data_IF_923963099162
#
_entry.id   IF_923963099162
#
_cell.length_a   1.000
_cell.length_b   1.000
_cell.length_c   1.000
_cell.angle_alpha   90.00
_cell.angle_beta   90.00
_cell.angle_gamma   90.00
#
_symmetry.space_group_name_H-M   'P 1'
#
loop_
_entity.id
_entity.type
_entity.pdbx_description
1 polymer ?
#
# COMPACT_ATOMS: atom_id res chain seq x y z
N UNK A 1 -6.60 19.56 -32.52
CA UNK A 1 -6.63 20.43 -31.36
C UNK A 1 -6.49 19.70 -30.25
N UNK A 2 -7.87 19.36 -30.07
CA UNK A 2 -8.41 18.82 -28.65
C UNK A 2 -8.05 17.45 -28.20
N UNK A 3 -7.10 16.35 -28.53
CA UNK A 3 -7.13 15.39 -27.71
C UNK A 3 -6.07 15.35 -27.35
N UNK A 4 -4.75 16.23 -27.87
CA UNK A 4 -3.84 16.35 -26.90
C UNK A 4 -3.83 16.98 -25.75
N UNK A 5 -4.48 17.45 -25.10
CA UNK A 5 -4.78 18.21 -24.22
C UNK A 5 -5.21 17.49 -23.10
N UNK A 6 -6.11 15.89 -23.47
CA UNK A 6 -6.42 15.34 -22.23
C UNK A 6 -5.48 14.11 -21.82
N UNK A 7 -4.32 13.84 -22.91
CA UNK A 7 -3.61 12.64 -22.32
C UNK A 7 -2.42 13.20 -21.43
N UNK A 8 -2.32 14.31 -21.35
CA UNK A 8 -1.50 15.04 -20.30
C UNK A 8 -2.25 15.71 -19.14
N UNK A 9 -3.06 15.43 -18.49
CA UNK A 9 -4.28 15.72 -17.60
C UNK A 9 -3.99 14.54 -16.83
N UNK A 10 -4.52 13.57 -17.54
CA UNK A 10 -4.80 12.01 -17.67
C UNK A 10 -3.13 11.28 -16.82
N UNK A 11 -2.77 11.35 -17.79
CA UNK A 11 -1.02 10.54 -17.11
C UNK A 11 -0.91 11.57 -15.72
N UNK A 12 -0.80 12.82 -15.52
CA UNK A 12 -0.58 13.27 -14.39
C UNK A 12 -1.57 13.24 -13.09
N UNK A 13 -2.68 13.20 -13.27
CA UNK A 13 -3.59 12.19 -12.52
C UNK A 13 -2.79 10.69 -12.21
N UNK A 14 -2.89 9.93 -13.17
CA UNK A 14 -1.83 8.83 -13.08
C UNK A 14 -0.72 8.53 -11.83
N UNK A 15 -0.02 9.69 -11.78
CA UNK A 15 1.54 9.32 -11.42
C UNK A 15 1.07 10.29 -9.75
N UNK A 16 -0.35 11.13 -9.50
CA UNK A 16 -0.21 11.71 -8.43
C UNK A 16 -0.99 10.43 -7.72
N UNK A 17 -1.83 9.65 -8.51
CA UNK A 17 -2.49 9.02 -7.67
C UNK A 17 -1.42 7.56 -7.61
N UNK A 18 -0.84 7.12 -7.96
CA UNK A 18 0.60 6.09 -7.66
C UNK A 18 1.28 6.61 -6.58
N UNK A 19 1.37 7.64 -6.30
CA UNK A 19 2.36 8.67 -5.42
C UNK A 19 1.48 8.82 -3.78
N UNK A 20 0.45 8.99 -4.34
CA UNK A 20 -0.59 8.99 -2.77
C UNK A 20 -0.81 7.43 -2.39
N UNK A 21 -0.90 6.29 -2.95
CA UNK A 21 -0.81 5.31 -2.59
C UNK A 21 0.30 4.50 -1.99
N UNK A 22 1.20 5.16 -2.92
CA UNK A 22 3.08 5.06 -2.25
C UNK A 22 2.72 5.55 -0.94
N UNK A 23 2.49 7.00 -0.32
CA UNK A 23 2.72 7.73 0.75
C UNK A 23 1.44 6.92 1.93
N UNK A 24 0.44 6.04 1.45
CA UNK A 24 -0.78 5.05 2.44
C UNK A 24 0.16 3.72 3.07
N UNK A 25 0.52 3.45 1.67
CA UNK A 25 1.80 2.11 1.78
C UNK A 25 2.79 2.40 3.02
N UNK A 26 3.54 3.15 2.79
CA UNK A 26 4.32 3.58 3.72
C UNK A 26 3.81 3.98 5.39
N UNK A 27 2.20 4.74 5.62
CA UNK A 27 1.90 4.71 6.44
C UNK A 27 1.24 3.72 7.38
N UNK A 28 1.16 2.03 6.61
CA UNK A 28 0.59 1.09 7.30
C UNK A 28 1.41 0.54 7.33
N UNK A 29 3.09 0.36 6.98
CA UNK A 29 3.99 -0.10 7.48
C UNK A 29 4.36 0.51 8.69
N UNK A 30 4.41 2.00 8.32
CA UNK A 30 4.96 1.94 10.30
C UNK A 30 3.95 2.19 11.35
N UNK A 31 2.35 1.71 11.55
CA UNK A 31 1.45 1.20 12.23
C UNK A 31 1.81 0.10 12.32
N UNK A 32 2.22 -1.02 11.26
CA UNK A 32 2.11 -2.23 11.34
C UNK A 32 3.52 -3.08 12.69
N UNK A 33 4.60 -1.71 12.34
CA UNK A 33 5.83 -1.82 13.38
C UNK A 33 5.44 -1.00 14.70
N UNK A 34 4.36 -1.09 14.94
CA UNK A 34 3.80 -0.25 16.37
C UNK A 34 3.06 -1.44 16.71
N UNK A 35 2.34 -2.14 16.21
CA UNK A 35 1.41 -3.55 16.53
C UNK A 35 2.44 -4.19 17.21
N UNK A 36 3.89 -5.03 16.22
CA UNK A 36 4.82 -5.69 16.93
C UNK A 36 5.53 -5.02 17.84
N UNK A 37 5.69 -4.12 18.41
CA UNK A 37 6.12 -3.47 19.58
C UNK A 37 4.84 -3.64 20.68
N UNK A 38 3.63 -2.94 20.82
CA UNK A 38 2.83 -3.07 21.66
C UNK A 38 2.73 -4.50 21.94
N UNK A 39 1.92 -5.32 20.77
CA UNK A 39 2.42 -7.01 21.19
C UNK A 39 3.43 -7.75 22.23
N UNK A 40 4.64 -7.32 21.98
CA UNK A 40 5.89 -7.48 22.17
C UNK A 40 5.85 -7.40 24.13
N UNK A 41 5.37 -5.84 23.98
CA UNK A 41 5.73 -5.46 25.66
C UNK A 41 4.09 -6.41 26.59
N UNK A 42 3.18 -6.32 26.24
CA UNK A 42 2.23 -7.16 25.81
C UNK A 42 1.96 -8.85 26.58
N UNK A 43 2.88 -8.74 25.87
CA UNK A 43 3.34 -10.25 26.13
C UNK A 43 4.63 -10.56 27.16
N UNK A 44 5.00 -9.49 27.63
CA UNK A 44 6.12 -9.62 28.77
C UNK A 44 4.98 -9.41 29.84
N UNK A 45 4.10 -8.29 29.82
CA UNK A 45 3.06 -8.12 31.56
C UNK A 45 2.83 -8.85 31.39
N UNK A 46 1.79 -10.14 30.22
CA UNK A 46 1.08 -11.14 30.78
C UNK A 46 2.43 -12.16 31.44
N UNK A 47 3.39 -12.46 30.71
CA UNK A 47 4.49 -13.53 31.50
C UNK A 47 4.63 -12.99 33.00
N UNK A 48 4.88 -11.28 33.26
CA UNK A 48 4.91 -11.18 34.78
C UNK A 48 3.60 -11.40 35.82
N UNK A 49 2.20 -12.00 34.92
CA UNK A 49 1.47 -11.95 35.78
C UNK A 49 0.90 -13.14 36.21
N UNK A 50 1.33 -14.29 35.54
CA UNK A 50 1.54 -15.74 36.03
C UNK A 50 0.60 -16.02 35.14
N UNK A 51 -0.20 -17.47 35.70
CA UNK A 51 -1.13 -18.27 35.26
C UNK A 51 -2.41 -17.73 34.68
N UNK A 52 -2.86 -16.68 35.11
CA UNK A 52 -4.09 -15.76 34.91
C UNK A 52 -3.63 -15.10 33.77
N UNK A 53 -2.89 -14.75 33.24
CA UNK A 53 -2.93 -14.62 31.84
C UNK A 53 -2.25 -14.87 30.64
N UNK A 54 -1.99 -16.19 31.01
CA UNK A 54 -1.36 -17.25 29.92
C UNK A 54 -1.97 -17.40 28.66
N UNK A 55 -3.62 -17.04 28.19
CA UNK A 55 -4.50 -17.02 27.42
C UNK A 55 -4.29 -15.25 26.70
N UNK A 56 -3.95 -14.44 27.21
CA UNK A 56 -3.61 -13.13 26.65
C UNK A 56 -1.84 -13.66 26.31
N UNK A 57 -1.22 -13.59 26.75
CA UNK A 57 0.10 -13.98 26.47
C UNK A 57 0.39 -14.88 25.03
N UNK A 58 -0.99 -15.73 25.00
CA UNK A 58 -0.66 -16.66 23.59
C UNK A 58 -0.76 -15.83 22.65
N UNK A 59 -2.20 -15.37 22.77
CA UNK A 59 -2.68 -14.23 21.81
C UNK A 59 -1.97 -13.18 21.25
N UNK A 60 -1.24 -12.75 22.38
CA UNK A 60 0.18 -11.67 22.10
C UNK A 60 1.53 -11.88 21.12
N UNK A 61 1.42 -13.12 21.58
CA UNK A 61 2.30 -13.96 20.03
C UNK A 61 1.75 -14.19 18.88
N UNK A 62 0.71 -14.61 18.97
CA UNK A 62 -0.40 -14.63 17.50
C UNK A 62 0.20 -13.25 16.58
N UNK A 63 -0.60 -12.26 17.47
CA UNK A 63 -0.36 -10.99 16.98
C UNK A 63 0.60 -10.32 16.17
N UNK A 64 1.92 -10.58 17.16
CA UNK A 64 3.38 -10.70 16.71
C UNK A 64 3.69 -10.99 15.67
N UNK A 65 2.99 -12.77 15.18
CA UNK A 65 3.48 -13.34 14.44
C UNK A 65 2.79 -12.21 12.87
N UNK A 66 1.62 -12.13 13.27
CA UNK A 66 0.42 -11.65 12.38
C UNK A 66 1.23 -10.29 12.08
N UNK A 67 1.71 -9.49 13.05
CA UNK A 67 2.38 -8.10 12.51
C UNK A 67 3.55 -8.17 11.47
N UNK A 68 4.19 -9.33 12.09
CA UNK A 68 5.56 -9.83 10.86
C UNK A 68 5.16 -10.02 9.83
N UNK A 69 4.13 -10.64 9.51
CA UNK A 69 3.39 -11.47 8.58
C UNK A 69 2.82 -10.06 7.60
N UNK A 70 2.48 -8.98 8.08
CA UNK A 70 1.89 -7.62 7.85
C UNK A 70 2.82 -7.25 7.34
N UNK A 71 3.99 -6.66 7.91
CA UNK A 71 4.91 -6.27 7.33
C UNK A 71 6.06 -6.50 6.07
N UNK A 72 5.62 -7.94 6.01
CA UNK A 72 6.42 -8.36 4.94
C UNK A 72 5.75 -7.91 3.89
N UNK A 73 4.54 -8.34 3.99
CA UNK A 73 3.03 -8.49 2.71
C UNK A 73 3.54 -6.78 2.11
N UNK A 74 2.90 -5.82 3.44
CA UNK A 74 3.59 -4.23 3.26
C UNK A 74 4.73 -3.64 2.30
N UNK A 75 5.73 -4.79 3.08
CA UNK A 75 7.00 -4.45 2.12
C UNK A 75 6.67 -4.80 1.06
N UNK A 76 6.39 -5.64 0.45
CA UNK A 76 6.31 -6.55 -0.99
C UNK A 76 5.44 -5.28 -1.67
N UNK A 77 4.00 -4.92 -1.03
CA UNK A 77 3.48 -3.83 -2.06
C UNK A 77 4.06 -2.66 -1.90
N UNK A 78 4.73 -2.04 -0.89
CA UNK A 78 5.89 -1.11 -1.18
C UNK A 78 7.01 -1.37 -2.50
N UNK A 79 7.53 -2.22 -2.72
CA UNK A 79 8.60 -2.65 -3.92
C UNK A 79 7.43 -2.20 -4.99
N UNK A 80 6.45 -2.77 -4.87
CA UNK A 80 5.54 -2.96 -6.40
C UNK A 80 5.15 -1.63 -6.63
N UNK A 81 4.76 -0.60 -5.60
CA UNK A 81 4.14 0.61 -5.82
C UNK A 81 5.36 1.66 -6.46
N UNK A 82 6.81 1.11 -5.65
CA UNK A 82 8.05 1.85 -6.00
C UNK A 82 7.82 2.01 -7.44
N UNK A 83 7.86 0.97 -8.05
CA UNK A 83 8.19 0.33 -9.71
C UNK A 83 7.09 1.16 -10.34
N UNK A 84 5.52 1.16 -10.09
CA UNK A 84 4.75 1.91 -10.83
C UNK A 84 5.24 3.66 -10.52
N UNK A 85 5.87 4.30 -9.33
CA UNK A 85 6.09 5.76 -9.42
C UNK A 85 6.98 5.75 -10.90
N UNK A 86 8.34 4.91 -10.99
CA UNK A 86 9.04 5.17 -11.36
C UNK A 86 8.45 4.90 -12.98
N UNK A 87 7.87 3.87 -12.90
CA UNK A 87 7.18 3.75 -14.66
C UNK A 87 6.39 5.01 -14.95
N UNK A 88 5.49 5.61 -14.29
CA UNK A 88 4.33 6.37 -14.18
C UNK A 88 5.08 7.84 -14.24
N UNK A 89 6.44 7.69 -14.03
CA UNK A 89 7.08 8.76 -13.89
C UNK A 89 8.02 8.90 -15.57
N UNK A 90 8.31 8.00 -15.47
CA UNK A 90 9.06 7.53 -17.25
C UNK A 90 7.79 7.93 -18.00
N UNK A 91 6.82 7.63 -17.90
CA UNK A 91 5.72 7.48 -18.65
C UNK A 91 5.27 8.86 -19.10
N UNK A 92 5.24 9.82 -17.98
CA UNK A 92 5.04 11.46 -18.32
C UNK A 92 5.88 12.09 -18.58
N UNK A 93 7.22 11.67 -18.49
CA UNK A 93 8.35 12.18 -19.03
C UNK A 93 8.31 11.97 -20.64
N UNK A 94 7.96 10.50 -20.91
CA UNK A 94 7.63 9.96 -22.62
C UNK A 94 7.19 10.98 -23.19
N UNK A 95 5.68 11.64 -22.82
CA UNK A 95 4.19 12.04 -22.81
C UNK A 95 4.35 13.47 -23.11
N UNK A 96 5.13 14.25 -22.42
CA UNK A 96 6.05 15.48 -22.42
C UNK A 96 6.61 15.68 -23.82
N UNK A 97 7.92 14.83 -24.24
CA UNK A 97 8.81 14.78 -25.50
C UNK A 97 7.98 14.54 -26.74
N UNK A 98 6.81 13.53 -26.62
CA UNK A 98 5.87 13.16 -27.61
C UNK A 98 5.49 14.06 -28.16
N UNK A 99 4.86 14.97 -27.31
CA UNK A 99 3.92 16.27 -27.40
C UNK A 99 5.26 17.41 -28.24
N UNK A 100 5.97 17.79 -27.76
CA UNK A 100 6.91 18.49 -28.00
C UNK A 100 7.23 17.87 -29.46
N UNK A 101 7.32 17.05 -29.76
CA UNK A 101 7.34 16.17 -31.33
C UNK A 101 6.31 16.51 -32.26
N UNK A 102 5.32 15.77 -31.61
CA UNK A 102 3.92 15.94 -32.24
C UNK A 102 3.79 17.55 -32.69
N UNK A 103 4.59 18.38 -32.49
CA UNK A 103 4.02 20.13 -32.02
C UNK A 103 5.11 20.30 -33.39
N UNK A 104 6.20 19.97 -33.44
CA UNK A 104 7.08 19.75 -34.80
C UNK A 104 6.71 19.34 -35.93
N UNK A 105 6.37 17.99 -35.58
CA UNK A 105 5.67 17.85 -36.65
C UNK A 105 4.14 18.69 -37.45
N UNK A 106 3.44 18.86 -36.59
CA UNK A 106 2.14 19.80 -37.15
C UNK A 106 2.48 21.25 -37.48
N UNK A 107 3.95 21.65 -37.62
CA UNK A 107 4.12 22.92 -38.65
C UNK A 107 4.86 22.94 -39.39
N UNK A 108 4.87 21.62 -39.71
CA UNK A 108 5.22 21.04 -41.68
C UNK A 108 6.63 21.29 -41.81
N UNK A 109 7.89 21.46 -40.97
CA UNK A 109 8.67 22.06 -41.65
C UNK A 109 9.74 20.81 -42.12
N UNK A 110 10.90 21.52 -42.88
CA UNK A 110 11.81 19.59 -43.44
C UNK A 110 12.56 18.60 -42.90
N UNK A 111 11.89 19.04 -41.40
CA UNK A 111 12.34 18.21 -40.42
C UNK A 111 11.44 17.13 -39.94
N UNK A 112 10.24 17.00 -40.40
CA UNK A 112 8.89 16.22 -40.18
C UNK A 112 8.76 14.85 -40.41
N UNK A 113 9.65 14.54 -41.55
CA UNK A 113 9.56 13.15 -42.33
C UNK A 113 11.04 12.48 -41.18
N UNK A 114 11.98 13.23 -40.96
CA UNK A 114 12.75 12.85 -39.73
C UNK A 114 12.34 12.85 -38.75
N UNK A 115 11.34 13.36 -38.23
CA UNK A 115 10.76 13.08 -36.99
C UNK A 115 10.16 12.05 -36.99
N UNK A 116 9.33 11.74 -37.98
CA UNK A 116 7.88 10.73 -37.87
C UNK A 116 8.55 9.14 -37.31
N UNK A 117 9.62 8.78 -38.19
CA UNK A 117 9.86 7.36 -37.35
C UNK A 117 10.59 7.66 -35.83
N UNK A 118 10.82 8.63 -35.44
CA UNK A 118 11.26 8.98 -34.33
C UNK A 118 10.57 8.56 -33.30
N UNK A 119 9.24 9.29 -33.92
CA UNK A 119 8.14 9.40 -32.84
C UNK A 119 7.00 8.07 -33.16
N UNK A 120 7.04 7.05 -34.02
CA UNK A 120 6.50 5.80 -34.04
C UNK A 120 7.35 4.80 -33.47
N UNK A 121 8.58 4.75 -32.95
CA UNK A 121 9.50 4.34 -31.70
C UNK A 121 9.70 4.77 -31.02
N UNK A 122 8.76 5.81 -30.41
CA UNK A 122 8.16 6.64 -28.76
C UNK A 122 7.02 5.76 -29.02
N UNK A 123 5.87 6.05 -29.42
CA UNK A 123 4.59 5.64 -29.18
C UNK A 123 4.90 4.17 -29.02
N UNK A 124 5.41 3.17 -29.55
CA UNK A 124 6.07 1.99 -28.78
C UNK A 124 6.51 1.85 -28.08
N UNK A 125 7.52 2.47 -27.25
CA UNK A 125 8.13 2.33 -26.07
C UNK A 125 6.83 3.05 -24.90
N UNK A 126 6.21 3.54 -25.29
CA UNK A 126 5.14 4.39 -24.47
C UNK A 126 3.82 2.98 -24.41
N UNK A 127 3.89 2.56 -25.42
CA UNK A 127 2.89 1.19 -25.45
C UNK A 127 3.20 0.53 -24.27
N UNK A 128 4.36 -0.13 -24.54
CA UNK A 128 5.02 -0.96 -23.50
C UNK A 128 5.05 -0.36 -21.72
N UNK A 129 5.71 0.61 -21.55
CA UNK A 129 5.79 1.14 -20.07
C UNK A 129 4.05 1.05 -20.19
N UNK A 130 2.78 1.51 -20.79
CA UNK A 130 1.79 0.98 -20.35
C UNK A 130 1.06 0.22 -19.99
N UNK A 131 1.66 -0.75 -21.00
CA UNK A 131 1.43 -2.62 -20.52
C UNK A 131 1.56 -2.63 -19.19
N UNK A 132 3.02 -2.20 -19.06
CA UNK A 132 4.02 -2.71 -17.86
C UNK A 132 3.00 -1.98 -16.49
N UNK A 133 2.87 -0.42 -16.74
CA UNK A 133 2.03 -0.04 -15.48
C UNK A 133 0.46 -0.93 -15.33
N UNK A 134 0.14 -1.03 -16.41
CA UNK A 134 -1.64 -1.99 -16.23
C UNK A 134 -1.54 -2.84 -15.29
N UNK A 135 -0.06 -4.11 -16.12
CA UNK A 135 0.41 -5.19 -15.11
C UNK A 135 0.33 -5.13 -13.52
N UNK A 136 1.32 -4.12 -13.25
CA UNK A 136 1.75 -3.72 -12.36
C UNK A 136 0.54 -3.43 -11.15
N UNK A 137 -0.23 -2.37 -11.87
CA UNK A 137 -1.45 -2.21 -11.06
C UNK A 137 -2.39 -3.22 -10.68
N UNK A 138 -2.47 -4.30 -11.44
CA UNK A 138 -3.31 -5.47 -11.25
C UNK A 138 -2.86 -6.16 -10.07
N UNK A 139 -0.82 -6.24 -10.18
CA UNK A 139 -0.70 -7.36 -9.31
C UNK A 139 -0.52 -6.39 -7.66
N UNK A 140 -1.23 -5.39 -7.87
CA UNK A 140 -0.65 -4.24 -6.64
C UNK A 140 -2.46 -4.78 -6.25
N UNK A 141 -3.55 -4.32 -6.76
CA UNK A 141 -4.37 -5.32 -6.41
C UNK A 141 -4.57 -6.29 -5.35
N UNK A 142 -4.05 -7.30 -6.21
CA UNK A 142 -4.21 -8.87 -5.93
C UNK A 142 -3.51 -8.82 -4.92
N UNK A 143 -2.29 -8.20 -4.29
CA UNK A 143 -1.27 -8.48 -3.32
C UNK A 143 -2.29 -7.37 -2.30
N UNK A 144 -2.48 -6.57 -2.60
CA UNK A 144 -3.33 -5.60 -1.38
C UNK A 144 -4.73 -6.49 -0.77
N UNK A 145 -5.58 -6.82 -1.99
CA UNK A 145 -6.53 -8.37 -1.48
C UNK A 145 -6.49 -8.91 -0.50
N UNK A 146 -4.96 -9.90 -0.67
CA UNK A 146 -4.47 -10.31 0.22
C UNK A 146 -4.27 -10.33 1.49
N UNK A 147 -3.85 -8.85 1.71
CA UNK A 147 -3.74 -8.19 2.73
C UNK A 147 -4.66 -7.97 3.65
N UNK A 148 -5.70 -7.67 3.35
CA UNK A 148 -7.06 -7.08 3.25
C UNK A 148 -7.27 -8.56 4.48
N UNK A 149 -7.09 -9.45 3.61
CA UNK A 149 -8.09 -10.44 4.10
C UNK A 149 -7.20 -11.27 5.45
N UNK A 150 -5.56 -11.24 5.00
CA UNK A 150 -4.94 -11.30 6.51
C UNK A 150 -5.36 -10.23 7.79
N UNK A 151 -5.85 -9.09 7.71
CA UNK A 151 -5.92 -8.06 8.55
C UNK A 151 -7.66 -8.51 8.60
N UNK A 152 -8.47 -9.32 8.19
CA UNK A 152 -9.71 -9.61 8.97
C UNK A 152 -8.75 -10.72 10.33
N UNK A 153 -7.82 -11.69 10.07
CA UNK A 153 -7.31 -12.50 10.97
C UNK A 153 -6.89 -11.99 12.06
N UNK A 154 -6.08 -10.64 11.95
CA UNK A 154 -5.45 -9.61 12.76
C UNK A 154 -6.42 -9.28 13.88
N UNK A 155 -7.67 -8.97 12.92
CA UNK A 155 -9.13 -8.21 13.90
C UNK A 155 -9.87 -9.37 15.19
N UNK A 156 -10.32 -10.50 14.54
CA UNK A 156 -10.29 -11.83 15.02
C UNK A 156 -9.15 -11.25 16.21
N UNK A 157 -8.09 -11.65 16.06
CA UNK A 157 -6.97 -12.00 16.92
C UNK A 157 -7.12 -10.85 18.32
N UNK A 158 -7.37 -9.34 17.42
CA UNK A 158 -7.47 -8.51 18.72
C UNK A 158 -8.81 -8.41 19.41
N UNK A 159 -9.94 -9.27 19.41
CA UNK A 159 -11.14 -9.36 19.39
C UNK A 159 -10.97 -10.23 20.62
N UNK A 160 -9.94 -11.35 20.46
CA UNK A 160 -9.25 -12.65 21.40
C UNK A 160 -8.28 -12.03 22.39
N UNK A 161 -7.96 -11.24 22.23
CA UNK A 161 -6.92 -10.67 23.45
C UNK A 161 -7.96 -9.56 24.02
N UNK A 162 -8.72 -9.29 23.87
CA UNK A 162 -10.21 -8.49 24.80
C UNK A 162 -10.64 -9.37 25.88
N UNK A 163 -11.13 -10.51 25.36
CA UNK A 163 -11.12 -11.77 25.66
C UNK A 163 -10.65 -11.58 26.99
N UNK A 164 -9.09 -12.67 26.25
CA UNK A 164 -8.09 -12.81 27.37
C UNK A 164 -7.68 -11.86 28.26
N UNK A 165 -7.77 -10.61 28.08
CA UNK A 165 -7.70 -9.67 29.16
C UNK A 165 -8.51 -9.60 30.42
N UNK A 166 -10.26 -10.00 30.44
CA UNK A 166 -10.63 -10.17 31.28
C UNK A 166 -10.48 -10.88 32.33
N UNK A 167 -9.68 -12.45 31.76
CA UNK A 167 -9.00 -13.08 32.61
C UNK A 167 -7.96 -13.14 33.65
N UNK A 168 -7.21 -12.08 33.46
CA UNK A 168 -6.39 -11.74 33.45
C UNK A 168 -5.59 -11.63 35.00
N UNK A 169 -6.96 -11.64 35.82
CA UNK A 169 -6.69 -11.09 37.44
C UNK A 169 -6.48 -9.77 37.54
N UNK A 170 -5.39 -9.82 38.20
CA UNK A 170 -4.99 -8.66 39.43
C UNK A 170 -4.13 -7.63 38.25
N UNK A 171 -4.21 -8.21 36.73
CA UNK A 171 -3.56 -7.15 35.54
C UNK A 171 -5.09 -7.26 34.52
N UNK A 172 -6.15 -7.79 35.55
CA UNK A 172 -7.08 -7.29 33.96
C UNK A 172 -6.95 -5.71 33.75
N UNK A 173 -7.29 -4.73 34.11
CA UNK A 173 -7.52 -3.33 33.85
C UNK A 173 -6.02 -2.86 33.18
N UNK A 174 -5.02 -3.89 33.29
CA UNK A 174 -3.69 -3.14 32.30
C UNK A 174 -3.54 -3.73 31.06
N UNK A 175 -4.09 -5.00 31.27
CA UNK A 175 -4.30 -6.07 29.88
C UNK A 175 -5.59 -5.17 28.85
N UNK A 176 -6.42 -4.93 29.53
CA UNK A 176 -7.85 -4.50 29.04
C UNK A 176 -7.23 -2.90 27.85
N UNK A 177 -6.48 -2.09 28.55
CA UNK A 177 -5.78 -0.99 28.13
C UNK A 177 -4.86 -1.18 27.08
N UNK A 178 -4.25 -2.44 26.92
CA UNK A 178 -2.98 -2.97 26.04
C UNK A 178 -3.99 -3.75 25.34
N UNK A 179 -4.97 -4.62 25.24
CA UNK A 179 -6.04 -4.84 24.41
C UNK A 179 -7.01 -3.75 23.44
N UNK A 180 -7.41 -2.77 24.13
CA UNK A 180 -7.53 -2.09 23.47
C UNK A 180 -6.96 -1.06 22.25
N UNK A 181 -5.58 -1.03 23.19
CA UNK A 181 -4.39 -0.43 22.12
C UNK A 181 -4.49 -0.93 20.34
N UNK A 182 -4.20 -2.40 20.81
CA UNK A 182 -3.84 -2.83 19.53
C UNK A 182 -5.15 -3.19 18.64
N UNK A 183 -6.40 -3.07 19.19
CA UNK A 183 -7.54 -2.79 18.73
C UNK A 183 -7.65 -1.69 17.96
N UNK A 184 -6.94 -0.82 18.38
CA UNK A 184 -7.56 0.90 17.79
C UNK A 184 -6.57 0.66 16.73
N UNK A 185 -5.21 0.55 16.83
CA UNK A 185 -3.85 0.39 15.78
C UNK A 185 -4.18 -0.76 14.77
N UNK A 186 -4.75 -1.64 14.93
CA UNK A 186 -5.42 -2.98 13.83
C UNK A 186 -6.46 -2.26 13.34
N UNK A 187 -7.20 -1.83 13.90
CA UNK A 187 -8.50 -0.95 12.76
C UNK A 187 -8.20 -0.18 11.87
N UNK A 188 -7.11 0.72 12.76
CA UNK A 188 -6.64 1.82 11.77
C UNK A 188 -5.71 1.44 10.53
N UNK A 189 -4.69 0.48 10.56
CA UNK A 189 -4.04 -0.65 9.41
C UNK A 189 -5.73 -0.71 8.55
N UNK A 190 -7.30 -1.41 9.00
CA UNK A 190 -8.17 -1.74 8.33
C UNK A 190 -8.71 -0.96 7.94
N UNK A 191 -8.69 0.19 8.17
CA UNK A 191 -9.95 1.75 7.63
C UNK A 191 -8.63 2.04 6.36
N UNK A 192 -7.16 2.11 6.79
CA UNK A 192 -6.43 2.88 6.17
C UNK A 192 -6.58 1.57 4.39
N UNK A 193 -5.99 0.67 4.61
CA UNK A 193 -5.95 -0.55 3.45
C UNK A 193 -7.47 -0.85 3.00
N UNK A 194 -9.03 -0.40 3.68
CA UNK A 194 -10.08 -0.74 2.89
C UNK A 194 -9.91 0.98 2.15
N UNK A 195 -9.73 2.26 2.24
CA UNK A 195 -9.73 3.72 1.54
C UNK A 195 -8.57 3.22 0.44
N UNK A 196 -7.44 2.52 0.88
CA UNK A 196 -6.86 2.28 -0.30
C UNK A 196 -7.16 1.18 -1.58
N UNK A 197 -8.00 0.43 -1.34
CA UNK A 197 -8.54 -0.50 -2.11
C UNK A 197 -9.41 0.63 -2.71
N UNK A 198 -10.11 1.32 -2.26
CA UNK A 198 -11.54 2.05 -3.09
C UNK A 198 -10.73 2.94 -3.44
N UNK A 199 -9.76 3.58 -3.45
CA UNK A 199 -9.10 4.67 -4.17
C UNK A 199 -8.14 3.75 -5.40
N UNK A 200 -8.15 2.70 -5.70
CA UNK A 200 -7.80 1.71 -6.71
C UNK A 200 -8.64 1.27 -7.31
N UNK A 201 -9.59 1.09 -7.08
CA UNK A 201 -11.10 0.49 -7.98
C UNK A 201 -11.85 1.62 -8.66
N UNK A 202 -11.83 2.65 -8.42
CA UNK A 202 -11.93 4.39 -9.85
C UNK A 202 -11.30 4.15 -10.23
#
# INVERSE_FOLDING_TARGET
MGEIKDDTADQAADLRRVVMVNEDIKKVIRISSEVNLVALNAMLVAKRSGEKSRGFAVVSSELRVFSRKLEVAMTGLGALIFGLVRDAAAMQKQSRERRHWLNTVAHGGPGADLVAPMLARKEETMGSTGQEIRSDWHKLQIQLGRVLQMCETGGALSRSAKIEAVYGGDMSATLKQVANQIEETVNEIFSTLKLLRTQLAE
#
